data_IF_305788576179
#
_entry.id   IF_305788576179
#
_cell.length_a   1.000
_cell.length_b   1.000
_cell.length_c   1.000
_cell.angle_alpha   90.00
_cell.angle_beta   90.00
_cell.angle_gamma   90.00
#
_symmetry.space_group_name_H-M   'P 1'
#
loop_
_entity.id
_entity.type
_entity.pdbx_description
1 polymer ?
#
# COMPACT_ATOMS: atom_id res chain seq x y z
N UNK A 1 -21.41 -63.63 -13.10
CA UNK A 1 -21.52 -62.41 -11.44
C UNK A 1 -20.84 -61.63 -12.23
N UNK A 2 -20.97 -60.46 -13.24
CA UNK A 2 -20.23 -59.43 -13.08
C UNK A 2 -19.90 -58.53 -12.19
N UNK A 3 -18.68 -58.21 -11.98
CA UNK A 3 -18.87 -56.87 -10.60
C UNK A 3 -19.41 -55.37 -11.15
N UNK A 4 -19.50 -54.61 -10.23
CA UNK A 4 -20.45 -53.61 -10.78
C UNK A 4 -19.07 -52.45 -11.04
N UNK A 5 -19.56 -51.44 -12.20
CA UNK A 5 -18.32 -50.58 -12.86
C UNK A 5 -18.98 -49.22 -12.34
N UNK A 6 -17.52 -48.96 -11.05
CA UNK A 6 -18.30 -47.60 -10.65
C UNK A 6 -17.04 -46.59 -11.67
N UNK A 7 -18.38 -45.96 -12.34
CA UNK A 7 -18.42 -44.74 -13.31
C UNK A 7 -18.87 -43.77 -12.11
N UNK A 8 -17.35 -43.42 -11.93
CA UNK A 8 -17.34 -42.11 -11.60
C UNK A 8 -16.72 -41.44 -12.65
N UNK A 9 -17.49 -40.49 -12.90
CA UNK A 9 -17.51 -39.70 -14.45
C UNK A 9 -17.50 -38.64 -13.58
N UNK A 10 -16.20 -37.39 -14.48
CA UNK A 10 -15.98 -36.07 -13.89
C UNK A 10 -17.16 -35.16 -13.74
N UNK A 11 -17.64 -34.80 -12.92
CA UNK A 11 -18.16 -33.71 -12.46
C UNK A 11 -18.62 -32.45 -13.36
N UNK A 12 -19.00 -31.66 -13.94
CA UNK A 12 -18.72 -30.98 -15.15
C UNK A 12 -18.00 -29.46 -13.93
N UNK A 13 -16.44 -29.73 -14.37
CA UNK A 13 -16.13 -28.26 -13.73
C UNK A 13 -16.86 -27.22 -15.01
N UNK A 14 -17.37 -26.57 -14.20
CA UNK A 14 -18.24 -24.99 -14.70
C UNK A 14 -17.09 -24.35 -14.81
N UNK A 15 -15.75 -24.47 -15.03
CA UNK A 15 -14.82 -23.43 -15.64
C UNK A 15 -14.04 -22.73 -14.74
N UNK A 16 -13.64 -23.27 -13.66
CA UNK A 16 -12.53 -21.92 -13.03
C UNK A 16 -12.00 -21.09 -13.46
N UNK A 17 -11.79 -20.64 -14.70
CA UNK A 17 -10.64 -20.10 -15.60
C UNK A 17 -11.62 -18.76 -15.61
N UNK A 18 -13.14 -18.98 -15.70
CA UNK A 18 -14.22 -17.53 -15.60
C UNK A 18 -14.31 -17.02 -14.15
N UNK A 19 -13.97 -17.79 -13.09
CA UNK A 19 -14.09 -17.32 -11.93
C UNK A 19 -12.90 -16.26 -11.33
N UNK A 20 -11.96 -17.45 -11.87
CA UNK A 20 -10.58 -16.19 -11.82
C UNK A 20 -10.37 -14.79 -12.49
N UNK A 21 -10.94 -15.19 -13.73
CA UNK A 21 -11.42 -13.54 -14.33
C UNK A 21 -11.96 -12.78 -14.09
N UNK A 22 -13.08 -13.29 -13.24
CA UNK A 22 -14.17 -12.06 -12.85
C UNK A 22 -13.46 -11.34 -11.78
N UNK A 23 -12.65 -12.37 -10.59
CA UNK A 23 -11.80 -11.75 -9.49
C UNK A 23 -11.10 -10.91 -9.97
N UNK A 24 -10.11 -11.41 -10.62
CA UNK A 24 -9.14 -10.75 -11.11
C UNK A 24 -9.09 -9.22 -11.89
N UNK A 25 -10.35 -9.10 -12.96
CA UNK A 25 -10.74 -7.93 -13.07
C UNK A 25 -11.33 -6.83 -12.26
N UNK A 26 -12.32 -7.35 -11.39
CA UNK A 26 -12.48 -6.75 -10.58
C UNK A 26 -11.50 -6.06 -9.41
N UNK A 27 -10.43 -6.72 -9.11
CA UNK A 27 -8.94 -6.28 -8.29
C UNK A 27 -8.73 -5.62 -8.94
N UNK A 28 -8.48 -5.94 -10.36
CA UNK A 28 -7.37 -4.68 -11.31
C UNK A 28 -8.50 -2.99 -11.30
N UNK A 29 -9.79 -3.16 -11.87
CA UNK A 29 -10.28 -2.30 -11.60
C UNK A 29 -10.31 -1.03 -10.17
N UNK A 30 -11.40 -2.21 -8.86
CA UNK A 30 -10.84 -1.45 -7.70
C UNK A 30 -9.71 -1.04 -7.32
N UNK A 31 -8.48 -1.42 -7.77
CA UNK A 31 -7.19 -0.62 -7.29
C UNK A 31 -7.10 0.07 -8.26
N UNK A 32 -6.78 0.29 -9.56
CA UNK A 32 -7.01 1.69 -10.62
C UNK A 32 -7.86 2.39 -9.83
N UNK A 33 -8.72 2.72 -9.80
CA UNK A 33 -9.88 3.52 -9.61
C UNK A 33 -9.55 4.30 -7.89
N UNK A 34 -9.25 3.00 -7.08
CA UNK A 34 -8.74 3.46 -5.76
C UNK A 34 -6.98 4.74 -5.95
N UNK A 35 -6.45 4.32 -6.88
CA UNK A 35 -5.41 4.62 -6.77
C UNK A 35 -5.50 6.51 -7.40
N UNK A 36 -6.31 6.19 -8.71
CA UNK A 36 -6.50 7.53 -9.53
C UNK A 36 -7.62 8.29 -8.07
N UNK A 37 -8.24 7.91 -6.89
CA UNK A 37 -9.04 8.68 -6.66
C UNK A 37 -8.19 9.05 -5.40
N UNK A 38 -7.30 8.51 -5.11
CA UNK A 38 -6.30 9.09 -4.44
C UNK A 38 -5.93 10.39 -4.59
N UNK A 39 -5.50 10.08 -5.60
CA UNK A 39 -4.74 11.53 -6.33
C UNK A 39 -5.87 12.85 -6.54
N UNK A 40 -6.76 12.16 -7.27
CA UNK A 40 -7.91 13.19 -6.96
C UNK A 40 -8.37 13.81 -5.87
N UNK A 41 -8.42 13.47 -4.43
CA UNK A 41 -8.53 13.52 -3.23
C UNK A 41 -7.87 14.82 -2.80
N UNK A 42 -6.20 14.85 -3.03
CA UNK A 42 -5.21 15.17 -2.60
C UNK A 42 -5.05 16.31 -3.48
N UNK A 43 -5.23 16.22 -4.62
CA UNK A 43 -5.31 17.42 -5.71
C UNK A 43 -6.56 18.36 -5.34
N UNK A 44 -7.76 18.17 -4.98
CA UNK A 44 -9.19 19.01 -4.84
C UNK A 44 -8.58 18.86 -3.21
N UNK A 45 -8.52 18.81 -2.62
CA UNK A 45 -8.54 19.42 -1.21
C UNK A 45 -7.37 20.75 -1.04
N UNK A 46 -6.16 20.60 -2.05
CA UNK A 46 -5.35 21.43 -1.90
C UNK A 46 -5.76 22.36 -2.78
N UNK A 47 -6.59 22.02 -3.84
CA UNK A 47 -6.89 23.28 -4.47
C UNK A 47 -7.79 24.24 -4.00
N UNK A 48 -8.65 23.72 -3.18
CA UNK A 48 -9.78 24.24 -2.21
C UNK A 48 -8.99 24.76 -1.10
N UNK A 49 -8.04 24.21 -0.28
CA UNK A 49 -7.25 24.61 1.10
C UNK A 49 -6.03 25.49 1.05
N UNK A 50 -5.25 25.49 -0.53
CA UNK A 50 -3.91 25.73 -0.37
C UNK A 50 -2.59 25.39 0.63
N UNK A 51 -3.18 24.41 1.49
CA UNK A 51 -2.54 23.94 2.56
C UNK A 51 -2.08 23.07 2.95
N UNK A 52 -0.93 22.48 2.82
CA UNK A 52 -0.42 21.51 3.50
C UNK A 52 -0.67 20.76 4.68
N UNK A 53 -1.35 21.48 5.98
CA UNK A 53 -1.96 20.88 7.14
C UNK A 53 -3.06 20.01 6.55
N UNK A 54 -4.02 20.64 5.48
CA UNK A 54 -5.12 19.73 5.51
C UNK A 54 -5.37 18.67 4.86
N UNK A 55 -4.18 19.00 3.63
CA UNK A 55 -3.74 17.11 3.04
C UNK A 55 -3.30 16.65 3.85
N UNK A 56 -2.33 16.41 4.88
CA UNK A 56 -1.82 15.78 5.82
C UNK A 56 -3.47 15.56 6.74
N UNK A 57 -4.38 15.79 6.88
CA UNK A 57 -5.71 15.34 7.17
C UNK A 57 -6.45 14.25 6.50
N UNK A 58 -6.37 14.71 5.07
CA UNK A 58 -6.87 13.55 4.44
C UNK A 58 -5.95 11.98 4.61
N UNK A 59 -4.73 12.30 4.71
CA UNK A 59 -4.21 10.81 5.11
C UNK A 59 -4.27 10.46 6.39
N UNK A 60 -4.58 11.56 7.44
CA UNK A 60 -4.91 10.79 8.91
C UNK A 60 -6.63 9.97 8.89
N UNK A 61 -7.33 11.13 8.02
CA UNK A 61 -9.00 10.46 7.73
C UNK A 61 -9.09 9.26 7.02
N UNK A 62 -8.49 9.24 6.16
CA UNK A 62 -8.54 7.68 5.58
C UNK A 62 -7.79 6.52 6.89
N UNK A 63 -6.69 7.04 7.00
CA UNK A 63 -5.83 6.07 8.46
C UNK A 63 -6.95 5.76 9.50
N UNK A 64 -7.42 6.57 10.23
CA UNK A 64 -7.73 6.29 11.51
C UNK A 64 -8.82 5.40 11.58
N UNK A 65 -10.04 5.50 10.75
CA UNK A 65 -11.31 4.27 10.41
C UNK A 65 -10.40 2.96 10.36
N UNK A 66 -9.53 3.00 9.36
CA UNK A 66 -8.49 1.99 8.78
C UNK A 66 -7.81 1.26 10.21
N UNK A 67 -7.26 2.05 10.75
CA UNK A 67 -6.43 1.58 12.32
C UNK A 67 -7.73 1.24 13.03
N UNK A 68 -8.88 1.78 13.24
CA UNK A 68 -10.01 1.29 14.47
C UNK A 68 -10.64 -0.03 14.25
N UNK A 69 -10.43 -0.09 13.07
CA UNK A 69 -11.88 -0.81 12.09
C UNK A 69 -10.83 -2.28 12.05
N UNK A 70 -9.35 -2.33 11.52
CA UNK A 70 -8.75 -3.62 11.01
C UNK A 70 -8.78 -4.79 12.01
N UNK A 71 -9.40 -4.80 13.33
CA UNK A 71 -9.11 -5.78 14.36
C UNK A 71 -11.04 -6.10 14.34
N UNK A 72 -12.00 -5.51 14.08
CA UNK A 72 -13.33 -5.66 13.37
C UNK A 72 -13.26 -6.24 11.76
N UNK A 73 -12.78 -5.73 11.04
CA UNK A 73 -13.07 -6.05 9.86
C UNK A 73 -12.42 -7.92 9.61
N UNK A 74 -11.29 -8.26 10.24
CA UNK A 74 -10.89 -9.41 9.81
C UNK A 74 -12.08 -10.50 10.38
N UNK A 75 -12.77 -10.00 11.92
CA UNK A 75 -13.77 -11.03 11.95
C UNK A 75 -14.81 -10.77 11.39
N UNK A 76 -14.88 -9.74 10.70
CA UNK A 76 -16.17 -9.93 9.71
C UNK A 76 -15.45 -10.87 8.48
N UNK A 77 -14.43 -10.72 7.92
CA UNK A 77 -14.30 -11.76 7.02
C UNK A 77 -14.16 -12.93 7.22
N UNK A 78 -14.00 -13.54 8.76
CA UNK A 78 -13.94 -15.00 8.86
C UNK A 78 -15.28 -15.18 9.07
N UNK A 79 -16.63 -14.62 9.45
CA UNK A 79 -17.98 -14.62 9.72
C UNK A 79 -19.38 -14.89 8.80
N UNK A 80 -18.26 -13.54 8.02
CA UNK A 80 -19.23 -13.18 6.60
C UNK A 80 -19.26 -13.77 5.11
N UNK A 81 -20.06 -13.76 4.32
CA UNK A 81 -19.57 -14.17 3.20
C UNK A 81 -18.72 -13.48 2.63
N UNK A 82 -17.38 -13.65 2.44
CA UNK A 82 -16.44 -12.74 2.05
C UNK A 82 -16.46 -12.20 0.47
N UNK A 83 -17.14 -12.71 -0.41
CA UNK A 83 -17.54 -12.14 -1.43
C UNK A 83 -19.06 -11.05 -1.22
N UNK A 84 -19.73 -11.14 -0.57
CA UNK A 84 -20.87 -9.95 -0.59
C UNK A 84 -20.21 -8.82 0.27
N UNK A 85 -18.90 -9.27 1.54
CA UNK A 85 -18.24 -8.23 2.00
C UNK A 85 -17.66 -7.52 1.15
N UNK A 86 -16.82 -8.16 0.45
CA UNK A 86 -16.40 -7.52 -0.51
C UNK A 86 -17.07 -6.14 -1.58
N UNK A 87 -17.72 -6.68 -2.24
CA UNK A 87 -19.45 -6.70 -3.02
C UNK A 87 -19.65 -5.02 -2.47
N UNK A 88 -20.01 -5.25 -0.90
CA UNK A 88 -20.66 -4.29 -0.18
C UNK A 88 -19.34 -3.16 -0.68
N UNK A 89 -18.48 -3.07 0.45
CA UNK A 89 -17.24 -2.26 0.31
C UNK A 89 -16.86 -1.55 -0.70
N UNK A 90 -17.06 -2.16 -2.18
CA UNK A 90 -16.92 -1.92 -3.70
C UNK A 90 -17.86 -0.66 -4.02
N UNK A 91 -18.94 -1.27 -3.38
CA UNK A 91 -20.51 -0.18 -3.66
C UNK A 91 -20.35 1.03 -2.80
N UNK A 92 -19.62 0.80 -1.34
CA UNK A 92 -19.72 2.14 -0.76
C UNK A 92 -18.82 3.12 -1.46
N UNK A 93 -17.40 2.53 -1.75
CA UNK A 93 -16.46 3.09 -2.35
C UNK A 93 -16.92 3.36 -3.52
N UNK A 94 -18.10 3.18 -4.39
CA UNK A 94 -18.74 3.64 -5.48
C UNK A 94 -19.67 4.82 -5.46
N UNK A 95 -20.38 4.41 -4.09
CA UNK A 95 -21.14 5.10 -3.69
C UNK A 95 -20.83 6.59 -3.49
N UNK A 96 -19.64 6.39 -2.32
CA UNK A 96 -18.40 7.50 -1.75
C UNK A 96 -17.84 8.53 -3.21
N UNK A 97 -17.74 7.88 -4.62
CA UNK A 97 -17.51 8.43 -5.43
C UNK A 97 -18.51 8.80 -6.25
N UNK A 98 -19.88 8.67 -5.96
CA UNK A 98 -20.88 9.18 -6.33
C UNK A 98 -21.29 10.75 -5.44
N UNK A 99 -21.00 10.83 -4.95
CA UNK A 99 -20.94 11.88 -3.13
C UNK A 99 -20.01 12.70 -4.01
N UNK A 100 -18.93 12.54 -3.94
CA UNK A 100 -17.96 13.25 -4.73
C UNK A 100 -17.96 14.02 -6.15
N UNK A 101 -18.86 13.60 -7.00
CA UNK A 101 -19.39 13.90 -8.11
C UNK A 101 -20.49 14.41 -7.90
N UNK A 102 -21.88 14.35 -7.17
CA UNK A 102 -22.70 15.03 -7.13
C UNK A 102 -22.50 16.41 -6.08
N UNK A 103 -21.61 16.12 -5.26
CA UNK A 103 -20.83 17.20 -4.59
C UNK A 103 -20.13 17.99 -5.25
N UNK A 104 -19.09 18.12 -6.00
CA UNK A 104 -18.30 19.02 -7.51
C UNK A 104 -19.60 19.51 -8.42
N UNK A 105 -20.17 18.51 -9.23
CA UNK A 105 -21.14 19.23 -9.63
C UNK A 105 -22.37 20.30 -9.00
N UNK A 106 -22.28 19.63 -7.60
CA UNK A 106 -23.64 20.50 -7.02
C UNK A 106 -22.59 21.91 -6.08
N UNK A 107 -21.42 22.25 -6.11
CA UNK A 107 -20.49 23.19 -5.72
C UNK A 107 -20.29 23.50 -4.22
N UNK A 108 -21.12 22.39 -3.29
CA UNK A 108 -21.03 22.32 -2.12
C UNK A 108 -19.86 21.33 -1.16
N UNK A 109 -19.13 20.92 -2.32
CA UNK A 109 -18.18 20.16 -1.83
C UNK A 109 -16.96 21.11 -0.66
N UNK A 110 -17.08 20.69 0.37
CA UNK A 110 -16.02 21.48 1.21
C UNK A 110 -15.07 20.74 2.05
N UNK A 111 -14.01 21.49 2.85
CA UNK A 111 -13.14 20.53 3.14
C UNK A 111 -13.48 19.56 4.03
N UNK A 112 -14.88 19.69 4.74
CA UNK A 112 -15.23 18.51 6.04
C UNK A 112 -15.90 17.91 5.23
N UNK A 113 -17.07 18.00 4.40
CA UNK A 113 -16.80 16.57 3.00
C UNK A 113 -15.75 15.66 3.28
N UNK A 114 -14.79 16.35 2.29
CA UNK A 114 -13.52 15.64 1.91
C UNK A 114 -13.10 14.68 2.94
N UNK A 115 -13.31 15.31 3.69
CA UNK A 115 -12.55 14.58 5.25
C UNK A 115 -13.38 13.16 5.84
N UNK A 116 -14.67 13.62 5.20
CA UNK A 116 -15.66 12.35 5.92
C UNK A 116 -15.65 11.53 4.40
N UNK A 117 -15.92 11.69 3.66
CA UNK A 117 -16.09 10.77 2.21
C UNK A 117 -14.44 9.93 2.22
N UNK A 118 -12.86 10.62 3.07
CA UNK A 118 -11.79 10.03 3.01
C UNK A 118 -12.00 9.00 3.76
N UNK A 119 -12.96 9.06 5.33
CA UNK A 119 -12.97 8.31 6.21
C UNK A 119 -13.70 7.30 5.76
N UNK A 120 -14.58 7.67 4.85
CA UNK A 120 -15.49 6.35 4.36
C UNK A 120 -14.30 5.51 3.36
N UNK A 121 -13.85 5.66 2.70
CA UNK A 121 -12.94 5.14 1.89
C UNK A 121 -12.17 4.35 2.51
N UNK A 122 -11.19 4.86 3.87
CA UNK A 122 -10.34 4.27 4.54
C UNK A 122 -11.20 3.12 5.39
N UNK A 123 -12.23 3.07 6.01
CA UNK A 123 -13.11 2.50 6.56
C UNK A 123 -13.30 1.50 5.62
N UNK A 124 -14.21 1.29 4.07
CA UNK A 124 -14.62 0.24 3.27
C UNK A 124 -13.28 -0.36 2.80
N UNK A 125 -11.76 0.09 2.90
CA UNK A 125 -10.56 -0.22 2.60
C UNK A 125 -10.65 -1.15 3.98
N UNK A 126 -10.74 -0.78 5.21
CA UNK A 126 -10.26 -2.03 6.40
C UNK A 126 -10.91 -2.94 6.14
N UNK A 127 -12.12 -3.13 5.61
CA UNK A 127 -12.42 -4.51 5.40
C UNK A 127 -12.77 -5.13 4.08
N UNK A 128 -12.29 -3.89 2.89
CA UNK A 128 -11.87 -5.04 1.86
C UNK A 128 -10.64 -5.63 1.44
N UNK A 129 -9.42 -4.88 1.98
CA UNK A 129 -8.33 -5.56 1.71
C UNK A 129 -7.73 -6.82 2.72
N UNK A 130 -7.99 -7.40 4.12
CA UNK A 130 -7.89 -8.55 4.37
C UNK A 130 -9.07 -9.56 3.73
N UNK A 131 -10.10 -9.34 3.46
CA UNK A 131 -11.27 -9.72 2.79
C UNK A 131 -10.85 -10.27 0.90
N UNK A 132 -10.38 -9.25 0.46
CA UNK A 132 -9.90 -9.78 -0.80
C UNK A 132 -9.03 -10.87 -0.83
N UNK A 133 -7.66 -10.41 0.35
CA UNK A 133 -6.69 -11.77 0.27
C UNK A 133 -6.95 -12.93 0.76
N UNK A 134 -8.12 -13.21 1.49
CA UNK A 134 -8.58 -14.44 1.61
C UNK A 134 -9.24 -14.94 0.97
N UNK A 135 -9.86 -14.11 -0.23
CA UNK A 135 -10.74 -14.75 -0.99
C UNK A 135 -10.12 -15.61 -2.44
N UNK A 136 -8.81 -15.13 -2.69
CA UNK A 136 -7.69 -15.93 -3.60
C UNK A 136 -7.77 -17.12 -3.64
N UNK A 137 -7.52 -17.91 -2.14
CA UNK A 137 -7.37 -18.64 -2.17
C UNK A 137 -8.49 -19.92 -2.00
N UNK A 138 -9.61 -19.10 -2.45
CA UNK A 138 -10.85 -20.38 -2.74
C UNK A 138 -11.64 -20.22 -4.05
N UNK A 139 -10.92 -18.52 -4.98
CA UNK A 139 -11.31 -18.94 -6.33
C UNK A 139 -10.59 -19.73 -7.35
N UNK A 140 -9.19 -20.22 -6.86
CA UNK A 140 -8.55 -21.16 -7.41
C UNK A 140 -8.04 -22.46 -6.67
N UNK A 141 -7.39 -23.66 -7.60
CA UNK A 141 -7.26 -24.72 -7.26
C UNK A 141 -6.13 -24.25 -6.50
N UNK A 142 -5.41 -25.34 -5.33
CA UNK A 142 -4.10 -24.90 -4.10
C UNK A 142 -2.76 -25.14 -5.58
N UNK A 143 -3.29 -26.44 -6.52
CA UNK A 143 -2.13 -26.09 -7.10
C UNK A 143 -1.74 -24.79 -8.27
N UNK A 144 -2.96 -24.26 -8.57
CA UNK A 144 -3.02 -22.85 -9.18
C UNK A 144 -2.55 -21.29 -8.38
N UNK A 145 -2.30 -21.94 -7.22
CA UNK A 145 -2.28 -20.63 -6.34
C UNK A 145 -1.12 -19.98 -6.28
N UNK A 146 0.28 -20.34 -6.45
CA UNK A 146 1.43 -19.26 -6.89
C UNK A 146 1.18 -18.55 -8.11
N UNK A 147 0.76 -19.29 -8.99
CA UNK A 147 0.20 -18.31 -10.44
C UNK A 147 -0.70 -17.51 -10.15
N UNK A 148 -1.54 -17.69 -9.84
CA UNK A 148 -2.92 -16.82 -8.98
C UNK A 148 -2.58 -15.40 -8.37
N UNK A 149 -1.48 -16.12 -7.50
CA UNK A 149 -0.89 -14.89 -6.34
C UNK A 149 -0.18 -14.22 -7.14
N UNK A 150 0.89 -14.39 -8.07
CA UNK A 150 1.93 -13.81 -8.84
C UNK A 150 0.85 -12.94 -9.98
N UNK A 151 -0.26 -13.32 -10.46
CA UNK A 151 -1.19 -12.70 -11.62
C UNK A 151 -1.80 -11.44 -10.68
N UNK A 152 -2.53 -11.36 -9.25
CA UNK A 152 -2.99 -10.93 -8.39
C UNK A 152 -2.50 -9.37 -7.93
N UNK A 153 -0.88 -9.83 -7.55
CA UNK A 153 0.48 -8.98 -7.40
C UNK A 153 0.54 -8.19 -8.34
N UNK A 154 0.93 -8.84 -9.54
CA UNK A 154 1.24 -8.10 -10.62
C UNK A 154 -0.19 -6.95 -10.95
N UNK A 155 -1.42 -7.29 -11.44
CA UNK A 155 -2.18 -6.17 -11.31
C UNK A 155 -2.20 -5.23 -10.03
N UNK A 156 -2.54 -5.47 -8.91
CA UNK A 156 -1.86 -4.32 -8.06
C UNK A 156 -0.70 -3.38 -7.95
N UNK A 157 0.46 -4.23 -8.61
CA UNK A 157 1.52 -3.36 -9.10
C UNK A 157 1.42 -2.29 -10.38
N UNK A 158 0.77 -2.79 -10.92
CA UNK A 158 0.56 -2.00 -12.32
C UNK A 158 -0.28 -1.21 -11.91
N UNK A 159 -1.82 -1.13 -11.16
CA UNK A 159 -2.41 -0.26 -10.55
C UNK A 159 -1.63 0.76 -9.71
N UNK A 160 -0.68 0.56 -9.08
CA UNK A 160 0.21 1.49 -8.36
C UNK A 160 0.74 2.29 -9.37
N UNK A 161 1.24 1.64 -9.94
CA UNK A 161 2.39 2.72 -11.44
C UNK A 161 1.14 3.17 -12.28
N UNK A 162 0.03 2.76 -12.90
CA UNK A 162 -0.54 3.21 -13.61
C UNK A 162 -1.70 3.98 -13.50
N UNK A 163 -2.45 3.63 -12.32
CA UNK A 163 -3.05 4.44 -11.63
C UNK A 163 -3.51 5.99 -10.90
N UNK A 164 -2.01 6.47 -10.84
CA UNK A 164 -1.98 7.63 -10.55
C UNK A 164 -1.40 8.98 -11.32
N UNK A 165 -0.80 8.10 -12.32
CA UNK A 165 -0.72 8.90 -13.41
C UNK A 165 -2.29 8.84 -13.99
N UNK A 166 -3.00 7.82 -14.72
CA UNK A 166 -4.10 7.92 -15.20
C UNK A 166 -5.30 9.18 -14.44
N UNK A 167 -5.38 8.86 -12.80
CA UNK A 167 -5.84 9.86 -12.04
C UNK A 167 -5.47 11.58 -12.24
N UNK A 168 -3.92 11.51 -12.49
CA UNK A 168 -3.55 13.06 -12.77
C UNK A 168 -4.28 13.41 -14.21
N UNK A 169 -3.96 12.69 -15.14
CA UNK A 169 -4.28 13.11 -16.65
C UNK A 169 -5.84 13.42 -16.63
N UNK A 170 -6.33 12.16 -16.22
CA UNK A 170 -8.09 12.41 -16.02
C UNK A 170 -8.20 13.28 -14.92
N UNK A 171 -7.58 13.91 -13.88
CA UNK A 171 -8.39 15.30 -13.07
C UNK A 171 -8.11 16.54 -14.38
N UNK A 172 -6.96 16.53 -14.96
CA UNK A 172 -6.62 17.70 -15.93
C UNK A 172 -8.29 17.92 -16.85
N UNK A 173 -8.85 17.37 -17.10
CA UNK A 173 -9.86 16.84 -17.94
C UNK A 173 -10.91 17.60 -16.90
N UNK A 174 -11.02 17.70 -15.45
CA UNK A 174 -12.06 17.96 -14.66
C UNK A 174 -12.31 16.95 -13.56
N UNK A 175 -12.45 17.11 -12.29
CA UNK A 175 -12.80 16.35 -10.99
C UNK A 175 -13.70 15.05 -11.19
N UNK A 176 -14.79 15.95 -12.17
CA UNK A 176 -15.99 15.01 -13.02
C UNK A 176 -15.46 14.01 -13.19
N UNK A 177 -14.69 13.50 -14.04
CA UNK A 177 -14.53 12.63 -15.11
C UNK A 177 -13.72 11.35 -14.07
N UNK A 178 -12.75 12.25 -13.17
CA UNK A 178 -12.17 10.95 -12.30
C UNK A 178 -13.34 10.34 -10.90
N UNK A 179 -14.20 11.31 -10.74
CA UNK A 179 -15.18 10.29 -9.90
C UNK A 179 -16.19 9.90 -10.64
N UNK A 180 -16.48 9.72 -11.68
CA UNK A 180 -17.88 9.04 -12.88
C UNK A 180 -16.89 7.55 -12.83
N UNK A 181 -15.69 7.58 -13.49
CA UNK A 181 -14.86 7.00 -13.80
C UNK A 181 -14.82 5.81 -12.28
N UNK A 182 -14.82 6.67 -11.60
CA UNK A 182 -14.11 5.86 -10.02
C UNK A 182 -15.79 4.97 -9.78
N UNK A 183 -17.41 5.88 -9.64
CA UNK A 183 -18.30 4.99 -9.59
C UNK A 183 -18.48 3.49 -10.57
N UNK A 184 -18.06 4.03 -12.16
CA UNK A 184 -18.31 3.09 -12.98
C UNK A 184 -17.26 1.92 -12.60
N UNK A 185 -16.05 2.00 -12.16
CA UNK A 185 -14.91 1.34 -12.12
C UNK A 185 -15.45 0.04 -10.54
N UNK A 186 -15.83 0.79 -9.35
CA UNK A 186 -15.58 0.45 -8.35
C UNK A 186 -17.52 -0.43 -8.59
N UNK A 187 -18.23 0.25 -9.08
CA UNK A 187 -19.97 -0.66 -9.63
C UNK A 187 -19.57 -1.82 -9.94
N UNK A 188 -18.94 -1.72 -11.25
CA UNK A 188 -18.82 -3.07 -12.03
C UNK A 188 -17.56 -3.96 -11.59
N UNK A 189 -16.57 -3.85 -10.37
CA UNK A 189 -15.87 -4.46 -9.54
C UNK A 189 -17.09 -5.02 -8.55
N UNK A 190 -17.71 -4.42 -8.05
CA UNK A 190 -18.78 -4.84 -6.93
C UNK A 190 -20.19 -5.87 -7.51
N UNK A 191 -20.13 -5.72 -9.01
CA UNK A 191 -20.85 -6.32 -9.82
C UNK A 191 -20.15 -7.74 -9.93
N UNK A 192 -18.75 -7.83 -10.82
CA UNK A 192 -18.03 -8.84 -10.69
C UNK A 192 -17.79 -9.75 -9.32
N UNK A 193 -17.44 -9.01 -8.56
CA UNK A 193 -17.44 -10.14 -6.82
C UNK A 193 -18.66 -10.68 -6.72
N UNK A 194 -19.71 -9.54 -6.29
CA UNK A 194 -21.11 -10.40 -6.43
C UNK A 194 -21.57 -11.78 -7.69
N UNK A 195 -21.17 -11.95 -8.56
CA UNK A 195 -21.55 -12.69 -9.57
C UNK A 195 -20.43 -13.55 -9.39
N UNK A 196 -19.54 -14.31 -8.39
CA UNK A 196 -18.70 -15.02 -8.10
C UNK A 196 -19.80 -16.01 -7.56
N UNK A 197 -19.60 -17.60 -8.39
CA UNK A 197 -19.69 -18.93 -7.14
C UNK A 197 -18.23 -19.50 -7.14
N UNK A 198 -18.22 -19.67 -5.57
CA UNK A 198 -17.11 -19.97 -4.78
C UNK A 198 -17.81 -21.36 -4.32
N UNK A 199 -17.37 -22.38 -4.56
CA UNK A 199 -17.46 -23.80 -4.39
C UNK A 199 -16.78 -24.21 -3.08
N UNK A 200 -16.19 -23.48 -1.75
CA UNK A 200 -15.69 -23.78 -1.17
C UNK A 200 -15.90 -23.34 0.28
N UNK A 201 -16.38 -24.60 1.48
CA UNK A 201 -17.03 -23.36 2.87
C UNK A 201 -15.30 -22.60 3.04
N UNK A 202 -15.70 -22.08 3.85
CA UNK A 202 -14.49 -21.55 4.76
C UNK A 202 -13.46 -21.98 5.43
N UNK A 203 -12.37 -22.55 4.82
CA UNK A 203 -11.22 -22.69 6.00
C UNK A 203 -11.17 -22.07 6.92
N UNK A 204 -11.73 -21.68 7.93
CA UNK A 204 -11.07 -21.04 9.62
C UNK A 204 -9.40 -21.08 9.72
N UNK A 205 -9.16 -19.58 9.57
CA UNK A 205 -8.05 -19.67 9.85
C UNK A 205 -8.03 -18.98 11.43
N UNK A 206 -7.20 -19.57 12.49
CA UNK A 206 -7.09 -19.30 13.82
C UNK A 206 -6.72 -17.33 13.25
N UNK A 207 -8.18 -16.86 14.67
CA UNK A 207 -7.99 -15.60 14.72
C UNK A 207 -6.79 -14.57 15.18
N UNK A 208 -6.51 -13.91 14.58
CA UNK A 208 -5.24 -13.19 14.83
C UNK A 208 -5.93 -12.40 16.00
N UNK A 209 -5.82 -12.79 17.67
CA UNK A 209 -5.79 -12.05 18.45
C UNK A 209 -5.05 -10.96 19.41
N UNK A 210 -5.25 -10.47 20.18
CA UNK A 210 -4.49 -9.18 20.53
C UNK A 210 -3.17 -9.69 21.31
N UNK A 211 -3.75 -11.09 22.42
CA UNK A 211 -2.44 -11.97 22.62
C UNK A 211 -1.71 -12.16 21.78
N UNK A 212 -1.94 -12.71 20.42
CA UNK A 212 -1.18 -13.54 19.03
C UNK A 212 -0.41 -11.49 18.68
N UNK A 213 -0.49 -11.13 18.78
CA UNK A 213 -0.07 -9.71 18.29
C UNK A 213 0.88 -9.38 19.28
N UNK A 214 0.67 -9.29 21.08
CA UNK A 214 1.52 -9.06 22.16
C UNK A 214 2.98 -10.13 22.28
N UNK A 215 2.43 -11.25 21.80
CA UNK A 215 3.47 -12.12 21.88
C UNK A 215 4.57 -11.81 20.49
N UNK A 216 4.25 -11.46 19.28
CA UNK A 216 4.80 -10.95 18.29
C UNK A 216 5.74 -9.84 18.14
N UNK A 217 5.13 -8.83 19.43
CA UNK A 217 6.15 -7.94 19.79
C UNK A 217 6.97 -8.07 20.46
N UNK A 218 6.91 -9.10 21.48
CA UNK A 218 7.87 -9.76 22.78
C UNK A 218 8.81 -10.42 21.76
N UNK A 219 8.73 -11.33 20.86
CA UNK A 219 9.55 -11.73 19.99
C UNK A 219 10.50 -10.36 19.26
N UNK A 220 10.31 -9.66 18.49
CA UNK A 220 10.70 -8.86 17.95
C UNK A 220 11.65 -8.04 19.13
N UNK A 221 11.31 -7.60 20.14
CA UNK A 221 12.05 -6.87 21.17
C UNK A 221 13.22 -7.50 21.35
N UNK A 222 13.14 -8.65 21.52
CA UNK A 222 14.37 -10.14 21.73
C UNK A 222 14.98 -10.17 20.44
N UNK A 223 15.03 -9.87 19.42
CA UNK A 223 15.90 -10.07 18.38
C UNK A 223 16.08 -9.04 17.79
N UNK A 224 17.31 -8.78 17.97
CA UNK A 224 17.85 -7.17 18.07
C UNK A 224 18.19 -6.86 16.28
N UNK A 225 18.08 -7.49 15.67
CA UNK A 225 18.46 -7.44 14.11
C UNK A 225 16.92 -7.36 13.37
N UNK A 226 15.59 -7.61 13.92
CA UNK A 226 14.68 -7.45 13.24
C UNK A 226 13.77 -6.48 14.05
N UNK A 227 14.18 -6.01 15.11
CA UNK A 227 14.09 -4.53 15.99
C UNK A 227 14.49 -3.71 15.20
N UNK A 228 15.64 -3.39 15.15
CA UNK A 228 16.91 -2.78 14.23
C UNK A 228 16.18 -2.54 12.97
N UNK A 229 15.77 -3.14 12.18
CA UNK A 229 15.14 -3.10 11.01
C UNK A 229 13.65 -2.51 10.72
N UNK A 230 12.65 -2.98 11.66
CA UNK A 230 11.60 -2.67 11.61
C UNK A 230 11.54 -1.27 12.24
N UNK A 231 12.05 -1.05 13.58
CA UNK A 231 12.37 0.26 14.01
C UNK A 231 13.22 1.49 12.49
N UNK A 232 14.03 0.96 12.33
CA UNK A 232 15.00 1.78 10.78
C UNK A 232 14.12 2.18 10.17
N UNK A 233 13.12 1.61 9.23
CA UNK A 233 11.79 1.62 8.36
C UNK A 233 11.19 2.50 8.89
N UNK A 234 10.53 2.57 10.16
CA UNK A 234 9.58 3.28 10.71
C UNK A 234 9.89 4.51 10.91
N UNK A 235 11.31 5.03 11.25
CA UNK A 235 11.68 6.61 11.18
C UNK A 235 11.89 6.69 10.43
N UNK A 236 12.61 6.33 8.95
CA UNK A 236 12.75 6.51 8.06
C UNK A 236 11.83 7.12 7.08
N UNK A 237 10.73 5.96 7.03
CA UNK A 237 9.44 6.45 6.31
C UNK A 237 8.31 7.70 7.06
N UNK A 238 8.50 7.77 8.43
CA UNK A 238 7.87 8.91 9.43
C UNK A 238 8.59 10.35 8.90
N UNK A 239 9.81 10.14 8.54
CA UNK A 239 10.24 11.41 8.31
C UNK A 239 10.77 11.19 6.45
N UNK A 240 10.18 10.61 5.95
CA UNK A 240 10.01 10.55 4.36
C UNK A 240 9.30 10.78 3.66
N UNK A 241 8.15 12.07 4.36
CA UNK A 241 6.89 11.55 3.65
C UNK A 241 6.63 12.84 2.51
N UNK A 242 8.02 12.86 1.98
CA UNK A 242 8.09 13.84 0.56
C UNK A 242 6.83 13.55 -0.24
N UNK A 243 5.98 12.45 -0.57
CA UNK A 243 4.87 11.64 -1.29
C UNK A 243 3.42 12.43 -1.24
N UNK A 244 3.46 12.80 0.45
CA UNK A 244 2.20 13.87 0.88
C UNK A 244 2.25 14.93 0.42
N UNK A 245 3.57 15.52 0.15
CA UNK A 245 3.51 17.05 -0.25
C UNK A 245 3.62 16.79 -1.92
N UNK A 246 3.60 15.75 -2.81
CA UNK A 246 3.72 16.08 -3.81
C UNK A 246 2.86 17.15 -4.72
N UNK A 247 1.36 17.36 -4.10
CA UNK A 247 0.32 18.24 -4.49
C UNK A 247 1.09 19.44 -4.63
N UNK A 248 1.50 20.11 -3.47
CA UNK A 248 2.20 20.85 -3.60
C UNK A 248 3.33 21.86 -4.29
N UNK A 249 4.81 20.31 -4.17
CA UNK A 249 5.48 20.34 -5.39
C UNK A 249 4.75 20.08 -6.94
N UNK A 250 3.79 19.94 -7.50
CA UNK A 250 3.49 19.98 -8.53
C UNK A 250 2.95 21.01 -9.03
N UNK A 251 2.24 22.15 -8.25
CA UNK A 251 1.79 22.85 -8.40
C UNK A 251 2.53 24.14 -8.35
N UNK A 252 3.38 24.46 -7.11
CA UNK A 252 3.95 25.30 -6.58
C UNK A 252 5.75 25.88 -6.59
N UNK A 253 6.21 25.00 -6.93
CA UNK A 253 7.71 24.59 -7.42
C UNK A 253 7.71 23.93 -9.49
N UNK A 254 6.90 23.17 -9.10
CA UNK A 254 7.20 22.15 -11.08
C UNK A 254 6.69 23.00 -11.84
N UNK A 255 4.90 23.84 -11.29
CA UNK A 255 4.12 24.22 -12.31
C UNK A 255 3.31 22.98 -13.59
N UNK A 256 3.70 22.11 -12.72
CA UNK A 256 2.52 21.00 -13.82
C UNK A 256 1.30 20.72 -13.71
N UNK A 257 0.40 20.93 -12.89
CA UNK A 257 -0.80 20.84 -12.40
C UNK A 257 -0.89 19.33 -11.90
N UNK A 258 -2.18 18.72 -12.15
CA UNK A 258 -2.48 17.45 -11.39
C UNK A 258 -2.18 16.26 -12.74
N UNK A 259 -2.06 16.53 -13.87
CA UNK A 259 -1.39 15.61 -14.51
C UNK A 259 0.46 15.17 -13.78
N UNK A 260 0.85 16.25 -13.90
CA UNK A 260 2.49 16.07 -13.56
C UNK A 260 2.14 15.64 -11.80
N UNK A 261 1.18 16.03 -11.10
CA UNK A 261 1.18 15.26 -9.58
C UNK A 261 0.88 13.28 -9.79
N UNK A 262 0.30 13.30 -10.91
CA UNK A 262 0.04 12.09 -11.59
C UNK A 262 1.42 11.02 -11.74
N UNK A 263 2.25 11.90 -12.56
CA UNK A 263 3.96 11.53 -12.50
C UNK A 263 4.29 10.97 -11.52
N UNK A 264 4.30 12.50 -10.90
CA UNK A 264 5.31 12.13 -9.43
C UNK A 264 4.98 11.03 -8.41
N UNK A 265 3.85 10.64 -8.58
CA UNK A 265 3.27 9.65 -7.33
C UNK A 265 2.95 8.11 -7.88
N UNK A 266 3.35 8.48 -9.35
CA UNK A 266 3.92 6.94 -10.17
C UNK A 266 5.52 6.89 -10.34
N UNK A 267 5.93 7.63 -10.26
CA UNK A 267 7.49 7.59 -9.98
C UNK A 267 8.36 6.30 -9.23
N UNK A 268 7.69 6.61 -8.03
CA UNK A 268 8.87 5.74 -7.03
C UNK A 268 8.08 4.22 -7.00
N UNK A 269 6.91 4.26 -7.97
CA UNK A 269 6.37 2.63 -7.94
C UNK A 269 7.03 2.22 -9.30
N UNK A 270 7.49 2.98 -10.55
CA UNK A 270 8.21 2.96 -11.56
C UNK A 270 9.93 2.40 -10.81
N UNK A 271 10.48 2.87 -9.87
CA UNK A 271 11.68 3.19 -9.18
C UNK A 271 11.82 1.79 -8.51
N UNK A 272 10.45 1.27 -7.82
CA UNK A 272 10.93 0.29 -7.21
C UNK A 272 10.12 -1.17 -8.00
N UNK A 273 10.29 -0.54 -8.80
CA UNK A 273 9.74 -1.92 -9.89
C UNK A 273 11.15 -2.62 -10.50
N UNK A 274 12.01 -0.94 -11.17
CA UNK A 274 12.86 -1.16 -11.43
C UNK A 274 14.20 -1.43 -10.46
N UNK A 275 13.89 -1.66 -9.42
CA UNK A 275 15.01 -2.31 -8.21
C UNK A 275 14.34 -3.24 -7.92
N UNK A 276 13.36 -3.97 -8.02
CA UNK A 276 13.15 -5.46 -7.66
C UNK A 276 13.35 -5.89 -9.06
N UNK A 277 13.34 -5.88 -10.07
CA UNK A 277 13.92 -6.56 -11.24
C UNK A 277 15.77 -6.34 -11.25
N UNK A 278 16.32 -5.56 -11.26
CA UNK A 278 17.69 -5.53 -10.48
C UNK A 278 18.01 -6.40 -10.01
N UNK A 279 17.66 -6.97 -8.55
CA UNK A 279 17.67 -7.51 -7.40
C UNK A 279 17.29 -9.32 -8.00
N UNK A 280 16.14 -9.26 -8.82
CA UNK A 280 15.96 -10.79 -8.73
C UNK A 280 17.18 -11.11 -10.05
N UNK A 281 17.96 -10.18 -10.41
CA UNK A 281 19.20 -10.62 -11.39
C UNK A 281 20.39 -10.48 -10.30
N UNK A 282 20.36 -9.55 -9.64
CA UNK A 282 21.52 -9.59 -8.55
C UNK A 282 20.84 -9.79 -7.30
N UNK A 283 21.06 -10.95 -7.08
CA UNK A 283 20.70 -11.41 -5.73
C UNK A 283 21.72 -10.93 -4.09
N UNK A 284 21.18 -10.11 -3.32
CA UNK A 284 22.04 -9.17 -2.27
C UNK A 284 22.59 -10.43 -1.52
N UNK A 285 23.58 -11.60 -1.41
CA UNK A 285 24.52 -12.31 -1.15
C UNK A 285 25.58 -11.74 -0.36
N UNK A 286 26.23 -10.66 0.14
CA UNK A 286 26.91 -10.53 1.12
C UNK A 286 26.49 -9.30 1.96
N UNK A 287 26.53 -9.12 2.64
CA UNK A 287 26.43 -7.98 3.89
C UNK A 287 25.09 -7.19 3.82
N UNK A 288 23.63 -7.56 4.06
CA UNK A 288 22.28 -7.64 3.47
C UNK A 288 22.06 -6.45 4.92
N UNK A 289 22.35 -6.46 6.01
CA UNK A 289 22.41 -5.09 6.69
C UNK A 289 23.31 -3.99 6.19
N UNK A 290 24.17 -3.84 6.03
CA UNK A 290 24.51 -3.05 5.26
C UNK A 290 23.96 -2.21 3.71
N UNK A 291 23.47 -3.00 3.16
CA UNK A 291 22.86 -2.72 2.03
C UNK A 291 21.91 -2.00 2.25
N UNK A 292 20.74 -2.82 3.20
CA UNK A 292 19.62 -1.66 3.86
C UNK A 292 19.88 -0.44 4.42
N UNK A 293 21.08 -0.16 5.09
CA UNK A 293 21.20 1.06 5.46
C UNK A 293 22.00 2.07 4.39
N UNK A 294 22.41 1.45 3.28
CA UNK A 294 23.32 2.48 2.30
C UNK A 294 21.82 2.80 1.17
N UNK A 295 20.37 1.59 1.45
CA UNK A 295 19.21 2.08 0.46
C UNK A 295 18.60 3.21 1.45
N UNK A 296 18.22 3.08 2.76
CA UNK A 296 17.81 4.21 3.50
C UNK A 296 18.67 5.61 2.94
N UNK A 297 20.27 5.52 3.37
CA UNK A 297 20.99 6.71 2.97
C UNK A 297 20.91 7.49 1.49
N UNK A 298 20.69 6.70 0.46
CA UNK A 298 20.01 6.80 -0.89
C UNK A 298 18.51 7.51 -0.74
N UNK A 299 17.63 6.84 -0.47
CA UNK A 299 16.44 7.02 -0.20
C UNK A 299 16.46 8.56 -0.02
N UNK A 300 17.01 9.18 1.87
CA UNK A 300 16.77 10.44 2.17
C UNK A 300 17.99 11.16 1.45
N UNK A 301 18.75 11.15 0.55
CA UNK A 301 19.32 11.88 -0.51
C UNK A 301 18.26 12.16 -1.51
N UNK A 302 18.32 11.18 -1.96
CA UNK A 302 17.11 11.60 -3.66
C UNK A 302 15.98 12.34 -2.89
N UNK A 303 14.98 12.44 -1.61
CA UNK A 303 14.87 13.00 -0.80
C UNK A 303 15.12 14.35 -0.83
N UNK A 304 16.53 14.85 -0.52
CA UNK A 304 16.61 16.18 -0.25
C UNK A 304 16.87 16.78 -1.87
N UNK A 305 17.66 15.93 -3.02
CA UNK A 305 17.44 16.08 -4.40
C UNK A 305 16.25 16.43 -4.97
N UNK A 306 15.36 15.71 -4.61
CA UNK A 306 13.56 15.96 -4.98
C UNK A 306 13.34 17.64 -4.14
N UNK A 307 13.95 17.65 -2.84
CA UNK A 307 12.91 18.61 -1.92
C UNK A 307 13.76 19.74 -2.91
N UNK A 308 15.07 19.85 -3.48
CA UNK A 308 15.91 21.47 -3.95
C UNK A 308 15.21 21.23 -5.76
N UNK A 309 14.72 20.37 -6.15
CA UNK A 309 14.26 20.66 -7.68
C UNK A 309 13.25 21.08 -7.89
N UNK A 310 13.81 22.15 -8.89
CA UNK A 310 12.48 22.98 -9.93
C UNK A 310 12.52 22.00 -11.37
N UNK A 311 12.87 21.28 -11.37
CA UNK A 311 12.92 20.82 -12.83
C UNK A 311 12.24 19.13 -13.15
N UNK A 312 11.15 19.17 -13.64
CA UNK A 312 10.30 17.86 -13.52
C UNK A 312 11.38 16.89 -13.63
N UNK A 313 11.79 16.59 -14.60
CA UNK A 313 12.51 14.94 -14.98
C UNK A 313 13.70 14.61 -14.10
N UNK A 314 14.15 15.62 -13.51
CA UNK A 314 15.00 15.49 -12.02
C UNK A 314 14.35 15.04 -10.97
N UNK A 315 12.99 15.67 -10.82
CA UNK A 315 12.14 15.26 -9.54
C UNK A 315 11.81 14.06 -10.13
N UNK A 316 11.46 13.49 -11.09
CA UNK A 316 10.72 12.17 -11.28
C UNK A 316 11.83 11.16 -11.15
N UNK A 317 13.05 11.62 -11.62
CA UNK A 317 14.53 11.04 -11.45
C UNK A 317 15.00 10.49 -9.87
N UNK A 318 14.90 11.56 -9.36
CA UNK A 318 14.75 11.55 -7.69
C UNK A 318 13.90 11.14 -7.09
N UNK A 319 12.14 11.13 -7.41
CA UNK A 319 11.12 9.83 -6.41
C UNK A 319 11.40 8.18 -7.16
N UNK A 320 12.24 8.39 -8.59
CA UNK A 320 11.92 6.80 -8.96
C UNK A 320 13.36 6.40 -8.27
N UNK A 321 14.57 7.06 -7.97
CA UNK A 321 15.74 6.49 -7.32
C UNK A 321 15.10 6.14 -5.37
N UNK A 322 14.44 6.99 -5.10
CA UNK A 322 13.95 6.89 -4.25
C UNK A 322 13.23 5.86 -3.65
N UNK A 323 12.38 5.17 -4.96
CA UNK A 323 11.55 3.91 -4.54
C UNK A 323 12.58 2.56 -4.81
N UNK A 324 13.10 3.13 -5.69
CA UNK A 324 14.15 1.80 -5.85
C UNK A 324 15.15 1.46 -4.47
N UNK A 325 15.39 2.46 -3.97
CA UNK A 325 15.98 2.37 -2.81
C UNK A 325 15.23 1.86 -1.44
N UNK A 326 14.12 2.36 -1.79
CA UNK A 326 13.49 1.73 -0.51
C UNK A 326 13.23 0.28 -0.68
N UNK A 327 12.84 -0.49 -1.86
CA UNK A 327 12.82 -1.69 -2.16
C UNK A 327 13.78 -2.71 -1.43
N UNK A 328 15.14 -1.98 -1.08
CA UNK A 328 16.13 -2.58 -0.58
C UNK A 328 15.77 -2.64 0.77
N UNK A 329 15.13 -1.95 1.73
CA UNK A 329 15.01 -1.75 3.05
C UNK A 329 13.79 -2.80 3.01
N UNK A 330 12.72 -2.85 2.17
CA UNK A 330 11.64 -3.84 2.07
C UNK A 330 11.98 -5.10 2.02
N UNK A 331 12.46 -5.48 0.79
CA UNK A 331 13.25 -6.66 0.66
C UNK A 331 14.05 -7.44 2.21
N UNK A 332 15.04 -6.98 2.60
CA UNK A 332 15.90 -7.19 3.78
C UNK A 332 14.84 -7.20 4.76
N UNK A 333 13.82 -6.63 5.65
CA UNK A 333 13.28 -6.63 6.17
C UNK A 333 12.64 -7.98 6.29
N UNK A 334 11.71 -7.97 4.93
CA UNK A 334 10.15 -9.42 4.36
C UNK A 334 11.66 -10.29 4.92
N UNK A 335 12.19 -10.77 4.38
CA UNK A 335 13.13 -11.70 3.72
C UNK A 335 13.85 -12.11 5.87
N UNK A 336 14.31 -11.02 6.50
CA UNK A 336 14.79 -10.92 8.02
C UNK A 336 13.49 -11.77 8.95
N UNK A 337 12.75 -11.04 8.48
CA UNK A 337 11.21 -11.48 9.44
C UNK A 337 10.48 -13.45 9.09
N UNK A 338 10.80 -13.43 7.56
CA UNK A 338 10.72 -14.78 7.79
C UNK A 338 11.56 -16.02 7.46
N UNK A 339 13.05 -15.33 7.33
CA UNK A 339 13.89 -16.72 7.96
C UNK A 339 14.50 -16.88 9.67
N UNK A 340 14.55 -15.30 9.82
CA UNK A 340 14.16 -15.51 11.48
C UNK A 340 13.46 -15.97 12.42
N UNK A 341 12.43 -15.80 11.77
CA UNK A 341 11.28 -16.13 12.56
C UNK A 341 10.45 -17.61 13.01
N UNK A 342 10.20 -18.37 13.85
CA UNK A 342 9.90 -19.90 13.79
C UNK A 342 8.97 -19.40 13.24
N UNK A 343 8.39 -20.92 12.55
CA UNK A 343 7.16 -21.11 11.62
C UNK A 343 5.97 -21.05 12.53
N UNK A 344 5.99 -21.56 13.92
CA UNK A 344 4.89 -21.23 14.69
C UNK A 344 4.33 -19.72 15.42
N UNK A 345 5.73 -18.57 15.20
CA UNK A 345 5.19 -17.15 15.29
C UNK A 345 5.61 -16.81 13.87
N UNK A 346 5.52 -16.86 13.09
CA UNK A 346 5.67 -16.14 11.80
C UNK A 346 4.44 -15.58 11.63
N UNK A 347 3.62 -16.06 11.71
CA UNK A 347 2.23 -15.15 11.29
C UNK A 347 1.37 -14.20 12.22
N UNK A 348 2.01 -14.40 13.98
CA UNK A 348 1.88 -12.96 14.57
C UNK A 348 3.11 -12.00 14.16
N UNK A 349 4.29 -12.70 13.92
CA UNK A 349 5.19 -11.30 13.41
C UNK A 349 4.95 -10.91 12.68
N UNK A 350 4.39 -11.04 11.15
CA UNK A 350 4.31 -10.92 10.18
C UNK A 350 2.94 -9.62 10.02
N UNK A 351 2.12 -9.98 11.11
CA UNK A 351 0.57 -8.77 11.72
C UNK A 351 1.21 -7.97 12.35
N UNK A 352 2.73 -7.84 13.00
CA UNK A 352 2.63 -6.58 13.49
C UNK A 352 4.05 -5.86 12.51
N UNK A 353 4.71 -6.51 11.83
CA UNK A 353 5.33 -6.28 10.62
C UNK A 353 4.50 -5.17 9.85
N UNK A 354 3.14 -5.84 9.37
CA UNK A 354 1.70 -5.33 8.38
C UNK A 354 1.68 -3.67 9.47
N UNK A 355 1.17 -4.19 10.71
CA UNK A 355 0.75 -2.86 11.29
C UNK A 355 2.15 -1.99 11.36
N UNK A 356 3.32 -2.29 11.65
CA UNK A 356 4.33 -1.25 11.37
C UNK A 356 4.47 -0.23 10.38
N UNK A 357 4.09 -1.04 9.26
CA UNK A 357 4.29 -0.47 7.58
C UNK A 357 3.15 0.51 7.60
N UNK A 358 2.14 0.37 7.82
CA UNK A 358 0.71 0.82 7.97
C UNK A 358 0.95 1.64 8.20
N UNK A 359 1.40 1.44 9.96
CA UNK A 359 0.92 3.19 10.77
C UNK A 359 2.27 3.88 10.18
N UNK A 360 3.73 3.86 9.85
CA UNK A 360 4.94 4.65 9.58
C UNK A 360 4.26 5.59 8.32
N UNK A 361 4.00 4.87 7.57
CA UNK A 361 3.11 5.81 6.05
C UNK A 361 2.24 6.98 6.12
N UNK A 362 0.95 6.36 7.07
CA UNK A 362 -0.21 7.09 7.31
C UNK A 362 0.20 8.45 8.14
N UNK A 363 1.53 7.96 9.97
CA UNK A 363 1.69 9.00 10.66
C UNK A 363 2.92 9.46 9.72
N UNK A 364 3.50 9.00 8.95
CA UNK A 364 4.48 9.70 8.11
C UNK A 364 3.67 11.05 7.15
N UNK A 365 2.63 10.56 6.48
CA UNK A 365 1.90 11.77 5.67
C UNK A 365 1.72 12.49 6.46
N UNK A 366 0.81 12.44 8.13
CA UNK A 366 0.30 13.38 8.60
C UNK A 366 1.63 14.45 9.34
N UNK A 367 3.08 13.91 9.76
CA UNK A 367 3.74 14.37 10.36
C UNK A 367 4.26 15.58 8.97
N UNK A 368 4.71 14.93 7.92
CA UNK A 368 5.03 15.66 7.12
C UNK A 368 3.88 16.55 6.41
N UNK A 369 2.70 16.62 6.43
CA UNK A 369 1.66 17.45 6.02
C UNK A 369 1.74 18.82 7.23
N UNK A 370 2.30 18.41 8.47
CA UNK A 370 1.87 19.65 9.99
C UNK A 370 3.24 20.03 9.71
N UNK A 371 4.42 19.45 9.32
CA UNK A 371 5.76 20.21 9.04
C UNK A 371 5.62 21.00 8.05
N UNK A 372 5.15 20.77 6.76
CA UNK A 372 5.24 21.68 5.70
C UNK A 372 4.36 22.93 6.14
N UNK A 373 3.32 22.63 7.19
CA UNK A 373 2.06 23.69 7.76
C UNK A 373 2.66 25.20 8.42
N UNK A 374 3.98 24.40 9.22
CA UNK A 374 4.65 25.27 10.00
C UNK A 374 5.91 25.71 8.81
N UNK A 375 6.37 25.12 8.63
CA UNK A 375 7.72 25.51 7.84
C UNK A 375 8.17 25.59 6.44
N UNK A 376 6.68 25.39 5.52
CA UNK A 376 6.50 25.33 4.06
C UNK A 376 6.90 24.14 3.54
N UNK A 377 6.58 23.26 2.41
CA UNK A 377 6.34 22.30 2.01
C UNK A 377 8.19 21.95 1.53
N UNK A 378 9.10 22.70 1.01
CA UNK A 378 10.39 22.44 0.69
C UNK A 378 11.62 22.43 2.41
N UNK A 379 11.12 23.45 3.03
CA UNK A 379 11.87 23.03 4.55
C UNK A 379 10.94 21.61 4.97
N UNK A 380 10.42 21.26 5.03
CA UNK A 380 9.78 19.55 5.74
C UNK A 380 10.10 18.68 4.95
N UNK A 381 10.66 18.72 3.41
CA UNK A 381 10.78 17.81 2.64
C UNK A 381 12.48 17.19 2.95
N UNK A 382 13.11 18.60 2.89
CA UNK A 382 14.26 19.22 3.33
C UNK A 382 15.12 18.59 4.49
N UNK A 383 14.40 18.63 5.77
CA UNK A 383 14.69 18.36 6.93
C UNK A 383 14.34 17.00 7.40
N UNK A 384 13.41 16.38 6.88
CA UNK A 384 12.77 14.84 6.71
C UNK A 384 13.66 14.39 6.05
N UNK A 385 14.37 14.47 4.54
CA UNK A 385 15.57 13.68 4.13
C UNK A 385 16.82 13.51 5.06
N UNK A 386 17.35 14.92 5.59
CA UNK A 386 18.53 14.82 6.22
C UNK A 386 17.93 14.40 8.17
N UNK A 387 16.74 14.59 8.38
CA UNK A 387 16.21 13.34 9.32
C UNK A 387 16.51 11.75 9.13
N UNK A 388 16.29 11.40 8.05
CA UNK A 388 15.75 10.00 7.69
C UNK A 388 17.92 9.06 7.61
N UNK A 389 19.04 10.62 6.98
CA UNK A 389 19.94 9.89 6.96
C UNK A 389 20.68 9.78 8.27
N UNK A 390 20.39 10.59 9.27
CA UNK A 390 20.41 10.74 10.32
C UNK A 390 20.23 9.82 11.06
N UNK A 391 18.99 9.41 11.20
CA UNK A 391 18.35 8.02 12.02
C UNK A 391 19.27 6.89 11.21
N UNK A 392 19.52 6.92 9.84
CA UNK A 392 19.77 5.72 9.19
C UNK A 392 21.87 5.71 10.17
N UNK A 393 22.22 6.57 10.17
CA UNK A 393 23.78 6.78 10.59
C UNK A 393 23.63 6.42 12.03
N UNK A 394 22.61 6.59 13.26
CA UNK A 394 22.57 6.44 14.28
C UNK A 394 21.88 5.31 14.71
N UNK A 395 21.20 4.73 13.41
CA UNK A 395 20.95 3.08 13.89
C UNK A 395 22.10 2.24 13.43
N UNK A 396 22.82 2.29 12.86
CA UNK A 396 24.12 1.66 12.36
C UNK A 396 25.15 2.12 13.58
N UNK A 397 25.08 2.73 14.73
CA UNK A 397 25.84 2.70 15.78
C UNK A 397 25.20 2.09 16.74
N UNK A 398 23.89 2.04 16.81
CA UNK A 398 22.82 1.37 18.23
C UNK A 398 22.75 0.08 18.12
N UNK A 399 22.54 -0.49 16.46
CA UNK A 399 22.24 -1.44 16.12
C UNK A 399 23.34 -2.28 15.18
N UNK A 400 24.29 -2.13 16.16
CA UNK A 400 25.76 -2.89 15.15
C UNK A 400 25.72 -4.22 14.60
N UNK A 401 24.59 -5.36 15.35
CA UNK A 401 24.10 -6.79 15.07
C UNK A 401 23.60 -6.71 13.67
N UNK A 402 23.06 -5.66 13.28
CA UNK A 402 22.32 -5.55 11.74
C UNK A 402 23.49 -5.09 11.06
N UNK A 403 24.39 -4.32 11.39
CA UNK A 403 25.43 -3.28 10.38
C UNK A 403 26.66 -4.43 10.03
N UNK A 404 26.47 -5.45 10.74
CA UNK A 404 28.07 -6.35 10.80
C UNK A 404 27.14 -7.51 9.90
N UNK A 405 26.36 -7.81 9.84
CA UNK A 405 25.14 -8.99 9.71
C UNK A 405 25.79 -9.23 8.15
N UNK A 406 26.44 -10.86 7.72
CA UNK A 406 26.98 -11.27 6.53
C UNK A 406 25.86 -12.39 5.78
N UNK A 407 24.64 -12.20 6.68
CA UNK A 407 23.88 -13.45 5.76
C UNK A 407 22.47 -13.18 6.25
N UNK A 408 21.00 -13.54 6.14
CA UNK A 408 20.01 -13.47 6.14
C UNK A 408 19.79 -14.75 7.21
N UNK A 409 20.36 -15.51 7.37
CA UNK A 409 20.12 -17.22 8.03
C UNK A 409 20.61 -16.78 9.36
N UNK A 410 19.73 -17.56 10.56
CA UNK A 410 20.23 -17.40 11.53
C UNK A 410 22.06 -18.00 11.76
N UNK A 411 22.63 -17.73 11.90
CA UNK A 411 24.17 -18.79 12.34
C UNK A 411 23.31 -20.32 13.42
N UNK A 412 23.59 -20.80 12.95
CA UNK A 412 22.78 -22.03 13.62
C UNK A 412 24.29 -22.18 14.12
N UNK A 413 24.54 -21.52 15.69
CA UNK A 413 25.27 -22.35 17.00
C UNK A 413 25.05 -23.81 16.89
#
# INVERSE_FOLDING_TARGET
MPAPSDSSGPSPAVSRPSTFQRFWSARVLSSISFQMLSVAIGWHIYTLTQSAYALGLVGLAQFLPMFVLTLVAGHVADRYDRRRVVAVCQSLLALASAVFLAGTLGGWLNAPAIYALAACLGAARAFENPTVASLLPAVVARAELPRATALSTSATQTALIIGPAAGGVLYGLGPQVVYLLGIACFGCAACLMGSLKLSSKPVARAPVTLESVFSGIAFIRREPAILGALSLDLFAVLFGGAVSLLPIYARDFLHTGPWGLGLLRSAPAIGALAGTLWFARFPMRKRPGMAMFLGVIVFGLATLVFGLSTWLPLSLLALATLGAADVISVVVRSSLVQLRTPDEMLGRVSAVNALFIGTSNQLGEFESGITAGWWGAQPAVLIGGACTIAVALLWMRLFPSLRTMRSLEAERK
#
